data_IF_426607774156
#
_entry.id   IF_426607774156
#
_cell.length_a   1.000
_cell.length_b   1.000
_cell.length_c   1.000
_cell.angle_alpha   90.00
_cell.angle_beta   90.00
_cell.angle_gamma   90.00
#
_symmetry.space_group_name_H-M   'P 1'
#
loop_
_entity.id
_entity.type
_entity.pdbx_description
1 polymer ?
#
# COMPACT_ATOMS: atom_id res chain seq x y z
N UNK A 1 27.05 11.54 66.11
CA UNK A 1 25.90 10.64 67.00
C UNK A 1 24.68 11.51 66.03
N UNK A 2 23.95 10.50 65.05
CA UNK A 2 22.95 10.95 64.69
C UNK A 2 21.64 10.98 65.65
N UNK A 3 20.81 11.67 65.42
CA UNK A 3 19.36 12.04 66.27
C UNK A 3 18.70 11.31 65.25
N UNK A 4 17.80 10.58 66.59
CA UNK A 4 16.74 9.35 65.82
C UNK A 4 15.41 9.94 64.98
N UNK A 5 15.46 11.07 64.94
CA UNK A 5 15.06 11.80 64.01
C UNK A 5 15.79 12.04 62.25
N UNK A 6 16.64 11.89 62.10
CA UNK A 6 16.94 12.03 61.17
C UNK A 6 17.70 10.51 60.41
N UNK A 7 17.55 9.91 60.85
CA UNK A 7 17.38 8.08 61.58
C UNK A 7 16.01 8.03 60.70
N UNK A 8 14.98 8.30 60.99
CA UNK A 8 13.94 8.23 60.38
C UNK A 8 13.70 8.82 59.25
N UNK A 9 14.21 10.14 58.93
CA UNK A 9 14.15 10.95 57.80
C UNK A 9 14.87 10.08 56.24
N UNK A 10 15.97 9.11 57.03
CA UNK A 10 16.64 9.00 55.37
C UNK A 10 16.10 7.56 54.79
N UNK A 11 15.32 6.82 56.53
CA UNK A 11 14.72 5.50 56.10
C UNK A 11 13.37 5.69 54.98
N UNK A 12 12.81 6.46 55.56
CA UNK A 12 11.86 7.27 54.67
C UNK A 12 11.58 7.81 53.33
N UNK A 13 13.16 7.94 53.25
CA UNK A 13 13.41 8.49 51.44
C UNK A 13 13.80 7.08 51.11
N UNK A 14 14.55 6.26 51.50
CA UNK A 14 14.82 4.98 51.12
C UNK A 14 13.76 4.27 50.87
N UNK A 15 13.09 4.05 51.36
CA UNK A 15 11.59 3.33 50.98
C UNK A 15 10.50 4.06 49.98
N UNK A 16 10.88 5.24 50.20
CA UNK A 16 9.90 5.57 48.71
C UNK A 16 10.54 5.96 47.39
N UNK A 17 11.69 5.91 47.31
CA UNK A 17 12.42 5.51 46.50
C UNK A 17 12.63 3.89 46.03
N UNK A 18 12.76 3.21 46.86
CA UNK A 18 12.09 1.61 46.45
C UNK A 18 10.88 1.01 46.29
N UNK A 19 10.17 1.98 46.43
CA UNK A 19 8.20 1.63 45.90
C UNK A 19 8.33 2.24 44.49
N UNK A 20 9.12 3.43 44.14
CA UNK A 20 8.59 4.05 42.93
C UNK A 20 9.73 3.61 41.82
N UNK A 21 10.82 2.87 41.90
CA UNK A 21 11.71 2.15 41.23
C UNK A 21 10.95 0.82 40.22
N UNK A 22 9.97 0.09 40.89
CA UNK A 22 9.44 -0.54 40.03
C UNK A 22 8.44 -0.69 38.88
N UNK A 23 7.71 0.75 39.38
CA UNK A 23 7.24 1.32 38.80
C UNK A 23 7.34 2.11 37.72
N UNK A 24 8.47 2.90 37.75
CA UNK A 24 9.12 3.43 36.63
C UNK A 24 9.72 2.46 35.81
N UNK A 25 9.81 1.35 35.73
CA UNK A 25 10.43 0.36 35.22
C UNK A 25 8.93 -0.38 34.43
N UNK A 26 7.77 -0.30 35.31
CA UNK A 26 6.93 -1.46 34.35
C UNK A 26 6.25 -0.17 33.51
N UNK A 27 6.15 1.49 34.03
CA UNK A 27 5.63 2.26 32.85
C UNK A 27 6.56 2.22 31.83
N UNK A 28 8.02 2.29 31.68
CA UNK A 28 9.08 2.59 30.83
C UNK A 28 8.70 1.06 29.80
N UNK A 29 8.45 -0.24 30.60
CA UNK A 29 8.30 -1.74 29.43
C UNK A 29 6.84 -1.33 28.98
N UNK A 30 5.69 -0.88 29.67
CA UNK A 30 4.65 -0.44 28.78
C UNK A 30 4.72 0.77 27.45
N UNK A 31 5.28 1.77 27.86
CA UNK A 31 5.60 2.54 26.95
C UNK A 31 6.36 1.74 25.58
N UNK A 32 7.56 0.81 25.94
CA UNK A 32 8.26 0.75 24.91
C UNK A 32 7.32 -0.43 24.07
N UNK A 33 6.37 -1.01 24.87
CA UNK A 33 5.68 -2.14 24.35
C UNK A 33 4.58 -1.25 23.04
N UNK A 34 3.70 -0.68 24.17
CA UNK A 34 2.61 0.57 22.85
C UNK A 34 3.52 1.21 22.03
N UNK A 35 5.04 1.52 21.71
CA UNK A 35 5.90 1.95 20.68
C UNK A 35 6.06 0.89 19.81
N UNK A 36 6.16 -0.79 20.07
CA UNK A 36 6.46 -1.32 19.30
C UNK A 36 5.25 -2.03 18.81
N UNK A 37 4.01 -1.80 19.30
CA UNK A 37 2.70 -2.22 18.93
C UNK A 37 2.51 -1.19 18.19
N UNK A 38 2.62 0.25 18.13
CA UNK A 38 1.96 1.34 17.03
C UNK A 38 3.42 1.21 16.16
N UNK A 39 4.79 1.05 16.37
CA UNK A 39 5.42 0.28 15.02
C UNK A 39 4.71 -0.69 14.34
N UNK A 40 4.53 -1.30 14.57
CA UNK A 40 3.99 -2.58 13.72
C UNK A 40 2.79 -2.47 13.14
N UNK A 41 1.83 -1.73 14.10
CA UNK A 41 0.77 -1.49 12.99
C UNK A 41 0.86 -0.22 11.89
N UNK A 42 1.82 0.64 12.16
CA UNK A 42 1.70 1.85 11.16
C UNK A 42 3.13 2.16 10.32
N UNK A 43 3.97 1.22 10.60
CA UNK A 43 5.25 0.28 9.47
C UNK A 43 5.28 -0.35 8.70
N UNK A 44 4.50 -0.98 8.64
CA UNK A 44 4.25 -2.19 7.61
C UNK A 44 4.00 -1.51 6.34
N UNK A 45 4.46 -2.09 5.63
CA UNK A 45 4.07 -1.82 3.91
C UNK A 45 2.56 -2.13 3.30
N UNK A 46 2.09 -1.50 2.78
CA UNK A 46 0.88 -1.89 2.52
C UNK A 46 0.63 -2.61 1.18
N UNK A 47 -0.23 -3.91 1.49
CA UNK A 47 0.11 -4.25 -0.59
C UNK A 47 -1.34 -4.07 -0.57
N UNK A 48 -0.68 -3.93 -2.15
CA UNK A 48 -1.87 -3.46 -3.45
C UNK A 48 -1.63 -4.14 -4.73
N UNK A 49 -2.79 -4.09 -5.64
CA UNK A 49 -2.27 -4.10 -7.06
C UNK A 49 -2.03 -3.70 -8.14
N UNK A 50 -2.07 -3.56 -9.20
CA UNK A 50 -1.97 -2.75 -10.07
C UNK A 50 -2.03 -3.81 -11.78
N UNK A 51 -2.93 -3.49 -12.00
CA UNK A 51 -4.06 -4.53 -13.41
C UNK A 51 -3.20 -3.81 -14.57
N UNK A 52 -2.57 -5.01 -15.41
CA UNK A 52 -2.52 -4.55 -17.07
C UNK A 52 -3.83 -4.98 -17.99
N UNK A 53 -4.91 -4.24 -17.73
CA UNK A 53 -6.16 -4.65 -18.37
C UNK A 53 -5.95 -4.71 -20.04
N UNK A 54 -5.93 -5.83 -20.99
CA UNK A 54 -5.88 -6.19 -22.28
C UNK A 54 -7.55 -6.25 -22.34
N UNK A 55 -7.85 -5.71 -23.35
CA UNK A 55 -9.22 -5.64 -24.78
C UNK A 55 -9.00 -6.53 -25.30
N UNK A 56 -10.12 -7.24 -26.30
CA UNK A 56 -9.90 -8.16 -27.20
C UNK A 56 -9.11 -7.70 -28.94
N UNK A 57 -9.08 -5.96 -28.50
CA UNK A 57 -8.25 -5.89 -29.94
C UNK A 57 -6.45 -5.22 -29.48
N UNK A 58 -6.07 -5.58 -28.37
CA UNK A 58 -4.67 -5.61 -28.02
C UNK A 58 -4.95 -4.05 -26.93
N UNK A 59 -5.82 -3.87 -27.10
CA UNK A 59 -5.24 -2.18 -26.29
C UNK A 59 -5.40 -2.49 -24.48
N UNK A 60 -4.75 -1.23 -24.33
CA UNK A 60 -4.58 -1.18 -22.84
C UNK A 60 -5.79 -0.81 -22.06
N UNK A 61 -5.82 -0.71 -20.79
CA UNK A 61 -7.15 0.32 -20.56
C UNK A 61 -6.37 1.13 -19.14
N UNK A 62 -6.26 2.66 -19.17
CA UNK A 62 -5.94 3.12 -17.97
C UNK A 62 -6.91 4.14 -17.87
N UNK A 63 -6.49 4.21 -16.28
CA UNK A 63 -7.92 5.36 -15.62
C UNK A 63 -7.12 6.60 -15.35
N UNK A 64 -7.51 7.64 -15.41
CA UNK A 64 -7.24 9.33 -15.28
C UNK A 64 -7.55 9.60 -13.79
N UNK A 65 -6.44 9.50 -12.59
CA UNK A 65 -6.71 9.45 -11.17
C UNK A 65 -7.43 11.45 -10.91
N UNK A 66 -7.97 11.05 -10.12
CA UNK A 66 -8.36 12.30 -9.59
C UNK A 66 -7.69 13.44 -8.44
N UNK A 67 -6.99 12.51 -7.76
CA UNK A 67 -5.68 13.15 -6.94
C UNK A 67 -4.88 13.97 -7.70
N UNK A 68 -4.26 13.12 -8.94
CA UNK A 68 -2.91 14.14 -9.61
C UNK A 68 -3.16 14.43 -10.81
N UNK A 69 -4.60 13.92 -11.11
CA UNK A 69 -5.20 14.09 -12.64
C UNK A 69 -4.46 13.49 -13.86
N UNK A 70 -3.35 12.44 -13.49
CA UNK A 70 -2.36 11.81 -14.20
C UNK A 70 -3.26 10.34 -14.82
N UNK A 71 -2.52 9.58 -15.63
CA UNK A 71 -3.26 8.36 -16.18
C UNK A 71 -2.08 7.45 -15.40
N UNK A 72 -3.17 6.01 -14.95
CA UNK A 72 -2.65 5.17 -13.99
C UNK A 72 -3.05 3.85 -14.85
N UNK A 73 -2.47 2.64 -14.25
CA UNK A 73 -2.94 1.18 -14.54
C UNK A 73 -3.73 1.56 -13.02
N UNK A 74 -5.27 0.75 -13.60
CA UNK A 74 -6.44 0.39 -12.68
C UNK A 74 -6.06 -0.32 -11.29
N UNK A 75 -5.95 -0.26 -10.26
CA UNK A 75 -6.08 -1.42 -8.85
C UNK A 75 -6.09 -0.43 -7.51
N UNK A 76 -5.56 -1.37 -6.59
CA UNK A 76 -5.50 -0.26 -5.13
C UNK A 76 -5.45 -1.23 -4.22
N UNK A 77 -6.08 -1.32 -2.96
CA UNK A 77 -5.09 -2.03 -1.99
C UNK A 77 -6.26 -3.47 -2.02
N UNK A 78 -5.39 -4.44 -1.44
CA UNK A 78 -5.55 -5.81 -0.96
C UNK A 78 -6.35 -5.85 0.23
N UNK A 79 -7.35 -6.01 0.88
CA UNK A 79 -8.11 -6.37 1.71
C UNK A 79 -8.02 -7.50 2.55
N UNK A 80 -8.67 -7.14 3.97
CA UNK A 80 -7.95 -8.06 5.00
C UNK A 80 -8.82 -9.23 4.57
N UNK A 81 -8.30 -10.52 4.31
CA UNK A 81 -9.14 -11.69 4.06
C UNK A 81 -9.18 -11.92 2.71
N UNK A 82 -8.31 -10.53 1.71
CA UNK A 82 -8.97 -10.90 0.52
C UNK A 82 -7.21 -11.48 -0.25
N UNK A 83 -7.45 -12.70 -1.37
CA UNK A 83 -6.73 -12.67 -2.17
C UNK A 83 -6.53 -11.70 -3.24
N UNK A 84 -4.75 -12.04 -3.71
CA UNK A 84 -4.76 -10.75 -4.76
C UNK A 84 -5.67 -11.07 -6.16
N UNK A 85 -5.89 -12.30 -6.77
CA UNK A 85 -6.81 -12.49 -7.77
C UNK A 85 -7.73 -12.07 -7.37
N UNK A 86 -8.67 -12.22 -6.17
CA UNK A 86 -10.04 -11.33 -5.87
C UNK A 86 -9.82 -10.00 -5.58
N UNK A 87 -9.35 -9.33 -5.16
CA UNK A 87 -8.92 -7.70 -5.45
C UNK A 87 -8.60 -7.11 -6.83
N UNK A 88 -8.15 -7.78 -7.71
CA UNK A 88 -7.75 -7.68 -8.97
C UNK A 88 -8.89 -7.60 -9.58
N UNK A 89 -10.26 -8.55 -9.49
CA UNK A 89 -11.27 -8.26 -9.81
C UNK A 89 -12.11 -7.11 -9.35
N UNK A 90 -12.17 -7.46 -8.16
CA UNK A 90 -12.79 -6.32 -7.58
C UNK A 90 -12.51 -4.76 -7.98
N UNK A 91 -11.06 -4.43 -7.87
CA UNK A 91 -10.81 -3.02 -8.28
C UNK A 91 -11.05 -2.82 -10.00
N UNK A 92 -10.87 -4.02 -10.74
CA UNK A 92 -10.76 -3.26 -12.14
C UNK A 92 -12.58 -2.94 -12.05
N UNK A 93 -13.48 -3.69 -11.53
CA UNK A 93 -15.00 -3.75 -12.05
C UNK A 93 -15.15 -1.79 -11.45
N UNK A 94 -14.61 -2.17 -9.86
CA UNK A 94 -15.15 -0.89 -9.02
C UNK A 94 -14.25 0.49 -10.18
N UNK A 95 -13.00 0.68 -11.00
CA UNK A 95 -12.67 1.66 -11.21
C UNK A 95 -12.91 2.13 -12.65
N UNK A 96 -13.29 0.69 -13.51
CA UNK A 96 -13.28 0.46 -15.13
C UNK A 96 -14.59 -0.04 -15.22
N UNK A 97 -15.45 -0.61 -14.70
CA UNK A 97 -17.02 -1.40 -15.04
C UNK A 97 -16.79 -2.85 -15.77
N UNK A 98 -15.26 -3.24 -16.41
CA UNK A 98 -14.53 -4.29 -17.17
C UNK A 98 -14.87 -5.49 -16.17
N UNK A 99 -14.90 -6.98 -16.50
CA UNK A 99 -14.88 -7.94 -15.92
C UNK A 99 -13.57 -8.78 -16.38
N UNK A 100 -12.75 -9.33 -15.45
CA UNK A 100 -11.55 -9.90 -15.58
C UNK A 100 -11.88 -11.75 -16.34
N UNK A 101 -11.58 -11.80 -17.87
CA UNK A 101 -11.70 -13.24 -18.01
C UNK A 101 -10.94 -13.97 -17.41
N UNK A 102 -9.42 -13.56 -17.73
CA UNK A 102 -8.22 -14.43 -17.17
C UNK A 102 -7.26 -13.63 -16.95
N UNK A 103 -6.84 -13.61 -15.82
CA UNK A 103 -5.16 -13.03 -14.95
C UNK A 103 -4.04 -14.03 -16.17
N UNK A 104 -3.43 -13.71 -16.70
CA UNK A 104 -2.58 -14.38 -17.49
C UNK A 104 -1.24 -14.52 -16.87
N UNK A 105 -0.65 -13.26 -16.48
CA UNK A 105 0.94 -14.21 -16.27
C UNK A 105 1.04 -12.49 -15.00
N UNK A 106 1.68 -12.86 -13.67
CA UNK A 106 2.65 -11.67 -12.91
C UNK A 106 3.35 -10.98 -13.45
N UNK A 107 3.29 -9.76 -14.02
CA UNK A 107 4.19 -8.81 -14.03
C UNK A 107 5.42 -8.35 -13.43
N UNK A 108 5.09 -7.95 -12.35
CA UNK A 108 6.27 -7.87 -10.95
C UNK A 108 5.74 -7.68 -9.89
N UNK A 109 6.36 -7.32 -9.05
CA UNK A 109 6.80 -7.13 -7.73
C UNK A 109 7.14 -5.82 -7.55
N UNK A 110 6.77 -5.10 -7.65
CA UNK A 110 7.16 -3.65 -6.80
C UNK A 110 7.39 -2.68 -5.23
N UNK A 111 8.27 -2.83 -5.01
CA UNK A 111 8.43 -3.03 -3.57
C UNK A 111 9.39 -1.48 -2.72
N UNK A 112 9.82 -0.87 -3.73
CA UNK A 112 10.55 0.49 -3.46
C UNK A 112 9.98 1.55 -2.71
N UNK A 113 10.67 1.76 -1.71
CA UNK A 113 9.73 2.98 -0.80
C UNK A 113 9.58 4.24 -1.14
N UNK A 114 10.58 4.42 -2.27
CA UNK A 114 10.52 5.88 -2.99
C UNK A 114 9.63 5.74 -4.46
N UNK A 115 8.75 4.41 -4.75
CA UNK A 115 7.83 4.16 -5.90
C UNK A 115 6.49 4.94 -5.73
N UNK A 116 5.96 5.68 -4.33
CA UNK A 116 5.04 6.25 -3.56
C UNK A 116 5.41 7.25 -2.67
N UNK A 117 5.82 8.76 -2.95
CA UNK A 117 5.80 9.44 -1.91
C UNK A 117 4.65 9.70 -0.70
N UNK A 118 4.05 8.45 -0.79
CA UNK A 118 2.37 9.37 0.48
C UNK A 118 2.57 8.01 1.30
N UNK A 119 3.22 6.87 1.02
CA UNK A 119 2.66 5.51 1.63
C UNK A 119 4.08 4.53 0.89
N UNK A 120 4.68 3.82 2.23
CA UNK A 120 5.11 2.95 1.69
C UNK A 120 4.46 1.15 1.07
N UNK A 121 4.32 0.98 -0.14
CA UNK A 121 3.64 -0.44 -0.74
C UNK A 121 4.18 -1.23 -1.23
N UNK A 122 3.80 -2.31 -1.19
CA UNK A 122 4.24 -3.77 -2.05
C UNK A 122 3.13 -3.60 -3.48
N UNK A 123 3.23 -3.07 -4.82
CA UNK A 123 2.26 -3.67 -5.56
C UNK A 123 2.64 -4.79 -6.49
N UNK A 124 1.49 -5.39 -6.59
CA UNK A 124 1.86 -6.89 -7.39
C UNK A 124 0.83 -6.71 -8.90
N UNK A 125 1.87 -6.46 -9.71
CA UNK A 125 0.91 -5.94 -11.07
C UNK A 125 1.23 -7.52 -12.11
N UNK A 126 -0.57 -7.50 -12.14
CA UNK A 126 -0.58 -8.14 -13.16
C UNK A 126 -1.63 -8.24 -14.71
N UNK A 127 -0.75 -8.60 -15.75
CA UNK A 127 -1.50 -8.80 -16.48
C UNK A 127 -2.75 -9.74 -16.83
N UNK A 128 -3.94 -8.86 -17.22
CA UNK A 128 -5.23 -9.72 -17.65
C UNK A 128 -6.22 -8.86 -18.70
N UNK A 129 -6.56 -10.38 -19.39
CA UNK A 129 -7.66 -10.48 -20.57
C UNK A 129 -8.84 -9.69 -19.80
N UNK A 130 -9.43 -8.85 -20.21
CA UNK A 130 -10.83 -8.41 -19.96
C UNK A 130 -12.05 -8.25 -20.94
N UNK A 131 -13.09 -8.12 -20.39
CA UNK A 131 -14.32 -8.10 -21.19
C UNK A 131 -15.34 -6.83 -20.82
N UNK A 132 -16.20 -6.36 -21.54
CA UNK A 132 -17.36 -5.61 -21.19
C UNK A 132 -17.68 -4.47 -21.59
N UNK A 133 -18.06 -3.30 -20.87
CA UNK A 133 -18.23 -1.79 -21.23
C UNK A 133 -17.41 -1.05 -20.10
N UNK A 134 -16.75 -0.19 -21.03
CA UNK A 134 -15.88 0.77 -19.57
C UNK A 134 -16.99 1.93 -18.71
N UNK A 135 -17.31 1.96 -17.69
CA UNK A 135 -18.04 2.81 -17.02
C UNK A 135 -17.49 3.19 -15.94
N UNK A 136 -17.39 3.84 -15.20
CA UNK A 136 -16.82 4.48 -14.13
C UNK A 136 -18.22 4.22 -12.95
N UNK A 137 -17.64 3.50 -12.34
CA UNK A 137 -18.48 3.07 -11.69
C UNK A 137 -17.69 3.68 -10.01
N UNK A 138 -16.40 3.89 -9.34
CA UNK A 138 -15.65 4.52 -8.41
C UNK A 138 -15.86 6.21 -9.01
N UNK A 139 -16.47 6.88 -8.82
CA UNK A 139 -16.40 8.28 -8.78
C UNK A 139 -15.46 9.14 -8.05
N UNK A 140 -14.96 8.90 -6.96
CA UNK A 140 -14.32 9.40 -6.41
C UNK A 140 -12.80 9.41 -6.42
N UNK A 141 -12.68 8.50 -7.00
CA UNK A 141 -11.31 7.76 -7.37
C UNK A 141 -10.75 8.24 -8.90
N UNK A 142 -11.73 7.85 -9.42
CA UNK A 142 -11.75 7.84 -11.14
C UNK A 142 -12.36 9.30 -11.54
N UNK A 143 -11.55 9.84 -13.12
CA UNK A 143 -12.39 10.77 -13.70
C UNK A 143 -12.47 10.51 -14.98
N UNK A 144 -11.79 9.76 -15.73
CA UNK A 144 -11.77 9.38 -16.79
C UNK A 144 -11.15 7.97 -17.20
N UNK A 145 -11.54 7.09 -18.32
CA UNK A 145 -11.09 5.67 -18.36
C UNK A 145 -10.97 5.96 -20.46
N UNK A 146 -10.02 4.90 -20.59
CA UNK A 146 -9.52 5.01 -21.88
C UNK A 146 -8.47 4.39 -22.22
N UNK A 147 -8.95 3.23 -23.70
CA UNK A 147 -8.04 2.12 -24.28
C UNK A 147 -6.87 2.92 -25.19
N UNK A 148 -5.93 2.37 -25.25
CA UNK A 148 -4.73 2.88 -25.74
C UNK A 148 -4.31 2.04 -26.30
N UNK A 149 -3.38 2.10 -27.69
CA UNK A 149 -2.77 0.89 -28.29
C UNK A 149 -1.24 1.23 -27.26
N UNK A 150 -1.13 0.29 -27.40
CA UNK A 150 0.75 0.20 -26.85
C UNK A 150 1.41 0.86 -27.18
N UNK A 151 1.57 1.22 -28.59
CA UNK A 151 2.28 2.08 -29.15
C UNK A 151 2.28 3.79 -28.41
N UNK A 152 1.14 4.07 -28.63
CA UNK A 152 0.61 5.46 -28.08
C UNK A 152 0.28 5.84 -26.60
N UNK A 153 0.89 4.60 -25.60
CA UNK A 153 0.57 5.11 -24.19
C UNK A 153 1.27 6.68 -23.50
N UNK A 154 0.59 7.54 -22.92
CA UNK A 154 0.67 8.46 -22.50
C UNK A 154 1.95 8.60 -21.17
N UNK A 155 3.34 8.48 -22.18
CA UNK A 155 4.45 7.90 -20.71
C UNK A 155 4.65 9.50 -19.74
N UNK A 156 4.66 10.57 -20.56
CA UNK A 156 5.13 11.57 -20.05
C UNK A 156 4.15 11.73 -18.94
N UNK A 157 2.62 11.39 -18.36
CA UNK A 157 1.60 11.55 -18.04
C UNK A 157 1.08 10.34 -17.41
N UNK A 158 1.97 9.58 -16.58
CA UNK A 158 1.72 8.60 -15.49
C UNK A 158 2.30 9.33 -13.98
N UNK A 159 0.91 8.23 -13.54
CA UNK A 159 1.17 8.85 -12.23
C UNK A 159 2.41 7.40 -11.49
N UNK A 160 3.12 7.67 -10.42
CA UNK A 160 4.04 7.31 -9.62
C UNK A 160 4.84 6.57 -10.56
N UNK A 161 4.55 4.78 -10.00
CA UNK A 161 5.88 4.02 -11.33
C UNK A 161 4.97 3.22 -12.13
N UNK A 162 3.82 3.32 -12.11
CA UNK A 162 3.30 2.83 -13.01
C UNK A 162 3.34 2.96 -14.47
N UNK A 163 4.54 3.55 -15.10
CA UNK A 163 5.00 4.41 -16.30
C UNK A 163 6.07 2.57 -16.54
N UNK A 164 7.19 2.78 -15.57
CA UNK A 164 7.93 1.61 -15.29
C UNK A 164 7.12 0.14 -15.56
N UNK A 165 6.02 -0.07 -14.74
CA UNK A 165 5.42 -1.47 -14.66
C UNK A 165 4.81 -2.04 -16.02
N UNK A 166 4.78 -0.90 -16.75
CA UNK A 166 4.13 -1.16 -17.96
C UNK A 166 5.19 -1.11 -19.05
N UNK A 167 6.65 -0.59 -19.05
CA UNK A 167 7.66 -0.96 -19.96
C UNK A 167 7.84 -2.36 -19.59
N UNK A 168 8.52 -2.75 -18.28
CA UNK A 168 8.31 -4.06 -18.05
C UNK A 168 7.47 -4.89 -18.30
N UNK A 169 6.02 -4.55 -18.71
CA UNK A 169 5.48 -5.99 -19.33
C UNK A 169 5.60 -5.66 -20.81
N UNK A 170 5.90 -4.61 -21.16
CA UNK A 170 5.90 -4.62 -22.78
C UNK A 170 7.25 -5.29 -23.38
N UNK A 171 8.30 -4.96 -22.20
CA UNK A 171 9.67 -6.15 -22.81
C UNK A 171 9.51 -7.50 -22.00
N UNK A 172 8.59 -7.95 -21.96
CA UNK A 172 8.11 -9.18 -21.44
C UNK A 172 8.93 -9.71 -20.15
N UNK A 173 9.39 -8.69 -19.30
CA UNK A 173 9.92 -8.79 -18.00
C UNK A 173 8.87 -9.63 -17.22
N UNK A 174 9.21 -10.37 -16.40
CA UNK A 174 9.35 -10.00 -14.75
C UNK A 174 10.04 -9.90 -13.86
N UNK A 175 9.55 -9.05 -12.56
CA UNK A 175 10.23 -8.16 -12.50
C UNK A 175 10.16 -8.33 -10.88
N UNK A 176 10.95 -8.20 -10.13
CA UNK A 176 11.27 -7.90 -8.73
C UNK A 176 11.96 -6.92 -8.17
N UNK A 177 11.01 -5.48 -7.74
CA UNK A 177 11.92 -4.39 -7.72
C UNK A 177 11.67 -3.72 -6.65
#
# INVERSE_FOLDING_TARGET
MLTYLEYNKVIFNLNIFAFFTPMIQSTRSLWHFGQTVLGIIFRHPITGTSIIPILPDGQIVLIRRKDDGRWSLPGGMVDWGEDVPHAVRRELIEETGLEVVKIRRLVGVYSSPDRDPRIHSICITVEAEVQGEMVIKDTLEVMEIQAFPPSSLPKPDMSHDHFRQLQDYLNGLTTLA
#
